data_IF_681815823653
#
_entry.id   IF_681815823653
#
_cell.length_a   1.000
_cell.length_b   1.000
_cell.length_c   1.000
_cell.angle_alpha   90.00
_cell.angle_beta   90.00
_cell.angle_gamma   90.00
#
_symmetry.space_group_name_H-M   'P 1'
#
loop_
_entity.id
_entity.type
_entity.pdbx_description
1 polymer ?
#
# COMPACT_ATOMS: atom_id res chain seq x y z
N UNK A 1 5.99 -0.27 -0.99
CA UNK A 1 6.25 0.18 0.12
C UNK A 1 6.60 1.63 0.65
N UNK A 2 6.03 2.38 0.27
CA UNK A 2 6.28 3.56 0.56
C UNK A 2 5.33 4.01 1.96
N UNK A 3 3.44 3.92 1.09
CA UNK A 3 2.32 4.68 2.08
C UNK A 3 2.11 4.00 3.07
N UNK A 4 2.69 2.53 3.33
CA UNK A 4 2.67 1.83 4.74
C UNK A 4 3.59 1.89 5.90
N UNK A 5 4.60 3.19 5.20
CA UNK A 5 5.36 4.12 6.63
C UNK A 5 4.76 5.55 6.83
N UNK A 6 4.03 6.29 6.04
CA UNK A 6 3.18 7.15 5.92
C UNK A 6 2.38 7.52 7.05
N UNK A 7 2.14 8.13 7.98
CA UNK A 7 1.14 8.40 9.12
C UNK A 7 -0.38 8.79 8.24
N UNK A 8 -0.10 10.02 6.80
CA UNK A 8 -1.47 10.35 6.63
C UNK A 8 -0.94 9.91 4.91
N UNK A 9 -0.87 9.08 4.30
CA UNK A 9 -0.90 8.67 3.12
C UNK A 9 -1.68 9.17 2.02
N UNK A 10 -2.86 9.81 2.40
CA UNK A 10 -3.55 10.35 1.68
C UNK A 10 -3.53 11.39 1.19
N UNK A 11 -2.98 12.29 2.49
CA UNK A 11 -2.33 13.83 2.30
C UNK A 11 -1.45 13.89 1.54
N UNK A 12 -0.64 12.61 0.77
CA UNK A 12 0.95 12.80 0.94
C UNK A 12 0.64 12.26 -0.49
N UNK A 13 -0.57 11.92 -1.03
CA UNK A 13 -0.82 11.73 -2.94
C UNK A 13 -1.62 12.72 -3.06
N UNK A 14 -2.46 13.58 -2.34
CA UNK A 14 -2.73 14.55 -2.81
C UNK A 14 -1.80 15.63 -3.56
N UNK A 15 -0.64 15.96 -2.04
CA UNK A 15 0.06 17.13 -2.50
C UNK A 15 1.06 16.48 -3.58
N UNK A 16 1.57 15.26 -3.90
CA UNK A 16 1.92 14.61 -5.21
C UNK A 16 1.25 15.20 -6.49
N UNK A 17 -0.02 15.27 -6.23
CA UNK A 17 -0.58 15.70 -7.12
C UNK A 17 -0.79 16.65 -7.69
N UNK A 18 -0.78 17.26 -6.99
CA UNK A 18 -1.04 19.16 -7.25
C UNK A 18 0.26 19.30 -8.14
N UNK A 19 1.47 18.52 -7.94
CA UNK A 19 2.84 18.52 -8.65
C UNK A 19 2.64 18.20 -9.92
N UNK A 20 1.93 17.44 -10.57
CA UNK A 20 1.91 17.06 -11.56
C UNK A 20 1.77 18.11 -12.81
N UNK A 21 2.40 17.52 -13.94
CA UNK A 21 2.51 18.57 -15.51
C UNK A 21 0.93 18.40 -15.98
N UNK A 22 0.19 19.47 -16.50
CA UNK A 22 -0.65 18.74 -17.19
C UNK A 22 -0.28 17.91 -18.00
N UNK A 23 -1.78 16.51 -18.25
CA UNK A 23 -1.73 15.08 -18.16
C UNK A 23 -0.64 14.53 -17.67
N UNK A 24 0.16 14.80 -16.66
CA UNK A 24 0.76 13.51 -15.80
C UNK A 24 0.55 12.54 -15.35
N UNK A 25 1.09 11.53 -14.54
CA UNK A 25 0.45 10.47 -14.23
C UNK A 25 1.29 9.83 -13.02
N UNK A 26 0.65 9.82 -11.51
CA UNK A 26 1.15 9.27 -10.62
C UNK A 26 0.54 7.94 -10.66
N UNK A 27 1.91 7.19 -10.31
CA UNK A 27 1.47 5.79 -10.51
C UNK A 27 2.08 5.67 -8.66
N UNK A 28 1.62 4.60 -8.73
CA UNK A 28 1.45 4.17 -7.18
C UNK A 28 1.59 2.91 -7.02
N UNK A 29 2.80 1.78 -6.45
CA UNK A 29 2.03 0.42 -6.34
C UNK A 29 2.77 0.27 -4.73
N UNK A 30 1.60 -0.37 -4.38
CA UNK A 30 1.32 -0.82 -2.78
C UNK A 30 0.92 -2.19 -2.73
N UNK A 31 1.28 -2.94 -1.13
CA UNK A 31 0.53 -4.33 -1.10
C UNK A 31 -0.69 -3.94 -0.57
N UNK A 32 -1.54 -4.95 -1.13
CA UNK A 32 -3.16 -4.87 -0.79
C UNK A 32 -3.37 -5.81 0.41
N UNK A 33 -2.68 -7.13 0.01
CA UNK A 33 -2.34 -8.30 1.02
C UNK A 33 -1.12 -9.03 1.02
N UNK A 34 -0.68 -9.85 2.25
CA UNK A 34 -0.21 -10.83 2.04
C UNK A 34 -0.60 -12.19 2.81
N UNK A 35 -0.71 -13.02 1.96
CA UNK A 35 -1.47 -14.43 2.77
C UNK A 35 -0.26 -15.65 2.65
N UNK A 36 -0.51 -16.51 3.77
CA UNK A 36 0.97 -17.54 4.20
C UNK A 36 0.33 -18.33 5.18
N UNK A 37 0.42 -19.61 4.41
CA UNK A 37 0.15 -20.85 5.45
C UNK A 37 1.08 -20.85 6.42
N UNK A 38 2.63 -20.63 6.15
CA UNK A 38 3.34 -20.71 7.51
C UNK A 38 3.38 -20.01 8.43
N UNK A 39 3.20 -20.65 9.44
CA UNK A 39 3.11 -20.84 10.79
C UNK A 39 4.17 -19.68 11.27
N UNK A 40 5.23 -19.42 11.10
CA UNK A 40 6.11 -18.21 11.71
C UNK A 40 6.49 -16.94 10.59
N UNK A 41 5.72 -16.97 9.43
CA UNK A 41 5.29 -16.10 8.47
C UNK A 41 4.49 -15.06 9.24
N UNK A 42 2.99 -15.90 9.05
CA UNK A 42 2.08 -15.50 9.83
C UNK A 42 2.22 -14.26 11.24
N UNK A 43 3.14 -14.98 11.93
CA UNK A 43 3.66 -14.47 13.37
C UNK A 43 4.31 -13.00 13.13
N UNK A 44 5.48 -13.01 11.90
CA UNK A 44 6.05 -11.79 11.50
C UNK A 44 4.92 -11.11 11.24
N UNK A 45 4.20 -11.42 10.32
CA UNK A 45 3.15 -10.31 9.78
C UNK A 45 2.49 -9.53 10.70
N UNK A 46 2.00 -10.69 11.63
CA UNK A 46 1.23 -9.84 12.31
C UNK A 46 1.72 -8.85 14.05
N UNK A 47 3.29 -9.05 13.57
CA UNK A 47 3.69 -7.66 14.84
C UNK A 47 3.97 -6.77 14.12
N UNK A 48 4.27 -7.12 12.69
CA UNK A 48 5.08 -6.23 11.69
C UNK A 48 3.77 -5.09 11.62
N UNK A 49 2.15 -5.44 11.75
CA UNK A 49 1.38 -4.38 11.43
C UNK A 49 1.26 -4.19 13.01
N UNK A 50 1.44 -4.95 14.13
CA UNK A 50 0.71 -4.32 15.06
C UNK A 50 2.20 -3.01 15.45
N UNK A 51 3.39 -2.79 15.26
CA UNK A 51 4.24 -1.97 15.11
C UNK A 51 4.18 -0.91 14.18
N UNK A 52 3.43 -0.93 12.86
CA UNK A 52 3.14 0.32 12.15
C UNK A 52 1.75 0.70 12.69
N UNK A 53 0.88 -0.28 13.39
CA UNK A 53 -0.71 0.69 13.98
C UNK A 53 0.16 1.63 15.14
N UNK A 54 0.77 1.00 15.48
CA UNK A 54 1.30 2.50 16.63
C UNK A 54 1.68 2.99 16.48
N UNK A 55 2.12 3.71 15.30
CA UNK A 55 2.87 4.23 14.27
C UNK A 55 1.73 4.89 13.43
N UNK A 56 0.43 4.86 13.37
CA UNK A 56 -0.43 5.55 12.82
C UNK A 56 -0.09 5.46 11.16
N UNK A 57 0.57 3.89 10.97
CA UNK A 57 0.74 3.40 9.92
C UNK A 57 -0.04 2.11 9.37
N UNK A 58 0.11 1.89 8.25
CA UNK A 58 -0.99 0.72 7.77
C UNK A 58 -0.01 -0.52 6.51
N UNK A 59 0.29 -1.89 7.61
CA UNK A 59 0.79 -2.19 6.44
C UNK A 59 0.16 -2.59 4.86
N UNK A 60 -1.10 -2.74 4.82
CA UNK A 60 -2.25 -3.54 4.20
C UNK A 60 -2.80 -2.33 3.52
N UNK A 61 -2.55 -1.33 2.59
CA UNK A 61 -3.08 0.05 2.14
C UNK A 61 -4.28 -0.27 1.12
N UNK A 62 -3.91 -1.37 0.77
CA UNK A 62 -4.63 -1.35 -0.67
C UNK A 62 -6.09 -1.22 -0.58
N UNK A 63 -7.00 -1.51 0.06
CA UNK A 63 -8.07 -1.46 0.12
C UNK A 63 -8.38 0.05 0.70
N UNK A 64 -7.94 1.00 1.27
CA UNK A 64 -7.65 2.39 1.84
C UNK A 64 -7.42 3.44 0.38
N UNK A 65 -6.46 2.32 -0.46
CA UNK A 65 -6.18 2.85 -1.61
C UNK A 65 -7.41 3.01 -2.73
N UNK A 66 -8.12 2.02 -2.78
CA UNK A 66 -9.02 1.63 -3.64
C UNK A 66 -10.70 2.34 -3.06
N UNK A 67 -10.74 2.58 -1.90
CA UNK A 67 -11.85 3.42 -1.13
C UNK A 67 -11.70 4.93 -1.51
N UNK A 68 -10.27 5.38 -1.23
CA UNK A 68 -9.99 6.56 -1.80
C UNK A 68 -10.60 7.21 -3.02
N UNK A 69 -11.84 8.31 -2.71
CA UNK A 69 -11.84 9.16 -3.89
C UNK A 69 -11.38 10.19 -4.40
N UNK A 70 -10.27 10.29 -5.26
CA UNK A 70 -9.60 11.50 -5.82
C UNK A 70 -10.39 12.78 -5.91
N UNK A 71 -9.70 14.14 -5.39
CA UNK A 71 -10.15 15.21 -5.88
C UNK A 71 -10.50 15.44 -6.86
N UNK A 72 -11.14 16.68 -7.26
CA UNK A 72 -11.80 17.11 -8.62
C UNK A 72 -10.41 17.50 -9.50
N UNK A 73 -9.23 17.72 -8.71
CA UNK A 73 -7.78 17.88 -10.33
C UNK A 73 -7.58 16.60 -10.63
N UNK A 74 -7.78 15.15 -10.07
CA UNK A 74 -7.18 14.43 -10.82
C UNK A 74 -8.34 13.27 -10.81
N UNK A 75 -7.81 12.39 -11.61
CA UNK A 75 -8.77 11.27 -11.77
C UNK A 75 -8.01 9.83 -11.89
N UNK A 76 -8.95 9.25 -11.39
CA UNK A 76 -7.69 7.70 -11.46
C UNK A 76 -8.27 6.95 -12.39
N UNK A 77 -6.94 6.46 -13.34
CA UNK A 77 -6.90 5.88 -14.75
C UNK A 77 -7.00 4.86 -14.57
N UNK A 78 -6.17 3.84 -13.68
CA UNK A 78 -6.16 2.48 -13.63
C UNK A 78 -6.07 2.33 -12.13
N UNK A 79 -6.57 1.38 -11.58
CA UNK A 79 -6.48 0.51 -10.37
C UNK A 79 -6.51 -1.40 -10.45
N UNK A 80 -5.71 -1.93 -10.15
CA UNK A 80 -6.00 -3.25 -10.37
C UNK A 80 -5.05 -3.90 -9.25
N UNK A 81 -5.20 -4.99 -8.40
CA UNK A 81 -4.41 -5.46 -7.95
C UNK A 81 -3.84 -7.38 -8.93
N UNK A 82 -3.04 -7.64 -8.46
CA UNK A 82 -1.78 -8.51 -9.20
C UNK A 82 -1.18 -9.43 -7.96
N UNK A 83 -1.64 -10.56 -8.15
CA UNK A 83 -1.42 -11.60 -7.07
C UNK A 83 0.06 -12.38 -7.60
N UNK A 84 0.73 -12.57 -6.95
CA UNK A 84 2.08 -12.94 -7.23
C UNK A 84 2.61 -13.60 -6.37
N UNK A 85 2.76 -15.19 -6.64
CA UNK A 85 2.65 -16.48 -6.04
C UNK A 85 4.33 -16.31 -5.97
N UNK A 86 4.54 -16.25 -4.19
CA UNK A 86 6.13 -16.00 -3.57
C UNK A 86 6.81 -17.30 -3.03
N UNK A 87 7.42 -17.87 -3.40
CA UNK A 87 8.28 -19.26 -3.06
C UNK A 87 8.84 -18.57 -1.86
N UNK A 88 8.56 -19.42 -0.23
CA UNK A 88 9.41 -19.44 0.76
C UNK A 88 10.77 -19.73 0.05
N UNK A 89 11.86 -19.11 0.82
CA UNK A 89 13.05 -19.90 0.73
C UNK A 89 13.05 -21.28 0.85
N UNK A 90 13.81 -22.40 0.75
CA UNK A 90 13.38 -23.69 1.18
C UNK A 90 14.53 -23.61 2.63
N UNK A 91 13.78 -23.91 3.13
CA UNK A 91 14.88 -23.97 4.74
C UNK A 91 15.83 -25.18 4.43
N UNK A 92 17.01 -25.05 4.87
CA UNK A 92 18.14 -25.19 4.84
C UNK A 92 18.31 -26.46 6.37
#
# INVERSE_FOLDING_TARGET
MLLTHLRDPISVLERWGTQLRPKGLLLVEEVEWIQTEHPLLRRYLEIQAALLRQQANELYIGLRLQQYQVNDQLKRRLSRVYHLPVSTARTF
#
